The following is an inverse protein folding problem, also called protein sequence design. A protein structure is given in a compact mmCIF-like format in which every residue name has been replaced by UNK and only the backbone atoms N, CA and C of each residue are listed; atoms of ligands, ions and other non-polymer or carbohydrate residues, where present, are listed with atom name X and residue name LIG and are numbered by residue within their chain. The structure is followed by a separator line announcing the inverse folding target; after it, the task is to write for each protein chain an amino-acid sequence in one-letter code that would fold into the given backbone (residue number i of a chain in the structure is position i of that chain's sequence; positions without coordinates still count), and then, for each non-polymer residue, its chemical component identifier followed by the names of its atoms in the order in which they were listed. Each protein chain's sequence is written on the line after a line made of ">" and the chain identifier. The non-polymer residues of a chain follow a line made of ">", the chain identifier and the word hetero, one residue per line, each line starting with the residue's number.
data_IF_606260323997
#
_entry.id   IF_606260323997
#
_cell.length_a   1.000
_cell.length_b   1.000
_cell.length_c   1.000
_cell.angle_alpha   90.00
_cell.angle_beta   90.00
_cell.angle_gamma   90.00
#
_symmetry.space_group_name_H-M   'P 1'
#
loop_
_entity.id
_entity.type
_entity.pdbx_description
1 polymer ?
#
# COMPACT_ATOMS: atom_id res chain seq x y z
N UNK A 1 54.45 -27.89 -10.87
CA UNK A 1 53.24 -27.83 -11.64
C UNK A 1 52.91 -26.53 -12.26
N UNK A 2 53.72 -26.02 -13.64
CA UNK A 2 53.09 -24.72 -13.76
C UNK A 2 51.94 -24.71 -15.07
N UNK A 3 50.65 -24.07 -14.38
CA UNK A 3 49.86 -23.93 -15.36
C UNK A 3 49.42 -22.58 -15.70
N UNK A 4 49.35 -21.87 -16.69
CA UNK A 4 49.40 -20.74 -17.09
C UNK A 4 47.95 -19.66 -17.40
N UNK A 5 47.98 -18.76 -17.07
CA UNK A 5 46.56 -18.28 -17.37
C UNK A 5 45.72 -18.14 -18.97
N UNK A 6 45.13 -17.78 -19.70
CA UNK A 6 45.36 -16.71 -20.28
C UNK A 6 44.39 -15.49 -20.32
N UNK A 7 44.88 -14.07 -20.70
CA UNK A 7 43.93 -13.15 -20.71
C UNK A 7 43.30 -13.04 -22.06
N UNK A 8 41.97 -12.18 -21.85
CA UNK A 8 40.98 -11.30 -22.71
C UNK A 8 40.63 -10.14 -22.06
N UNK A 9 40.87 -9.18 -22.00
CA UNK A 9 40.57 -7.73 -23.29
C UNK A 9 39.30 -7.17 -22.61
N UNK A 10 38.71 -6.29 -22.12
CA UNK A 10 38.57 -4.91 -23.03
C UNK A 10 36.75 -4.69 -23.12
N UNK A 11 36.61 -3.74 -22.82
CA UNK A 11 37.22 -1.81 -22.42
C UNK A 11 35.46 -1.77 -22.14
N UNK A 12 35.74 0.02 -21.37
CA UNK A 12 34.57 0.93 -20.88
C UNK A 12 33.27 0.88 -20.49
N UNK A 13 33.11 1.40 -19.13
CA UNK A 13 31.97 1.69 -18.69
C UNK A 13 31.26 2.84 -19.53
N UNK A 14 30.16 3.48 -19.13
CA UNK A 14 29.21 3.58 -19.31
C UNK A 14 28.29 3.95 -20.39
N UNK A 15 27.05 2.97 -20.91
CA UNK A 15 25.89 3.59 -21.88
C UNK A 15 25.01 4.39 -20.61
N UNK A 16 25.39 5.73 -20.37
CA UNK A 16 24.52 6.53 -20.13
C UNK A 16 23.66 6.79 -21.25
N UNK A 17 22.21 6.31 -21.24
CA UNK A 17 21.16 6.60 -22.16
C UNK A 17 20.76 7.97 -21.77
N UNK A 18 20.41 8.61 -22.77
CA UNK A 18 19.47 10.17 -22.18
C UNK A 18 18.01 9.84 -22.03
N UNK A 19 17.44 10.40 -21.15
CA UNK A 19 16.08 10.87 -20.93
C UNK A 19 14.98 10.31 -22.13
N UNK A 20 14.09 9.66 -21.45
CA UNK A 20 12.72 9.83 -21.63
C UNK A 20 12.09 10.08 -20.17
N UNK A 21 11.93 11.37 -20.28
CA UNK A 21 11.12 12.11 -19.14
C UNK A 21 9.52 11.43 -18.84
N UNK A 22 9.07 10.29 -18.92
CA UNK A 22 8.22 9.62 -19.04
C UNK A 22 7.21 10.95 -18.34
N UNK A 23 5.57 11.27 -19.13
CA UNK A 23 5.27 11.69 -18.18
C UNK A 23 4.45 11.14 -17.07
N UNK A 24 4.40 12.32 -16.49
CA UNK A 24 3.55 11.61 -15.14
C UNK A 24 2.75 10.77 -14.97
N UNK A 25 2.92 9.36 -15.15
CA UNK A 25 1.68 8.40 -15.29
C UNK A 25 0.59 9.06 -14.51
N UNK A 26 -0.13 9.00 -14.83
CA UNK A 26 -1.61 8.99 -13.35
C UNK A 26 -1.76 7.81 -12.79
N UNK A 27 -1.19 7.93 -11.77
CA UNK A 27 -1.70 7.06 -10.91
C UNK A 27 -2.88 6.41 -11.05
N UNK A 28 -3.20 5.44 -11.67
CA UNK A 28 -4.27 4.88 -11.46
C UNK A 28 -5.14 4.87 -10.30
N UNK A 29 -6.13 5.62 -10.14
CA UNK A 29 -6.82 6.34 -8.54
C UNK A 29 -7.63 4.15 -8.32
N UNK A 30 -6.95 3.82 -7.32
CA UNK A 30 -7.88 2.79 -6.62
C UNK A 30 -8.90 3.29 -6.08
N UNK A 31 -10.03 2.22 -6.70
CA UNK A 31 -11.19 2.48 -6.13
C UNK A 31 -11.43 2.28 -4.93
N UNK A 32 -12.18 3.40 -4.76
CA UNK A 32 -12.42 3.75 -2.67
C UNK A 32 -14.02 3.69 -2.81
N UNK A 33 -14.31 3.93 -1.94
CA UNK A 33 -16.16 3.97 -1.22
C UNK A 33 -15.86 5.39 0.02
N UNK A 34 -14.63 5.55 0.41
CA UNK A 34 -13.70 6.34 1.50
C UNK A 34 -14.17 8.23 1.11
N UNK A 35 -14.91 8.42 1.71
CA UNK A 35 -14.29 10.19 1.10
C UNK A 35 -13.54 10.88 1.46
N UNK A 36 -12.78 10.16 2.86
CA UNK A 36 -11.27 11.03 3.26
C UNK A 36 -10.06 10.64 2.00
N UNK A 37 -10.28 9.25 1.68
CA UNK A 37 -9.33 8.81 0.70
C UNK A 37 -9.30 9.69 -0.55
N UNK A 38 -10.66 9.79 -0.76
CA UNK A 38 -10.69 10.60 -2.12
C UNK A 38 -11.06 12.13 -2.31
N UNK A 39 -10.49 12.69 -0.92
CA UNK A 39 -10.27 14.06 -0.70
C UNK A 39 -8.77 13.93 -0.12
N UNK A 40 -8.15 13.06 -0.14
CA UNK A 40 -6.84 13.40 0.26
C UNK A 40 -5.79 13.86 -0.84
N UNK A 41 -4.60 14.40 -0.42
CA UNK A 41 -3.77 14.90 -1.20
C UNK A 41 -2.82 13.58 -1.92
N UNK A 42 -3.12 13.41 -2.90
CA UNK A 42 -2.49 12.45 -3.97
C UNK A 42 -1.42 11.69 -3.73
N UNK A 43 0.04 12.53 -2.80
CA UNK A 43 1.19 11.79 -1.87
C UNK A 43 0.94 10.98 -1.01
N UNK A 44 -0.19 11.27 -0.10
CA UNK A 44 -0.79 10.59 0.94
C UNK A 44 -1.96 9.62 0.77
N UNK A 45 -2.91 9.59 -0.71
CA UNK A 45 -3.37 8.44 -0.92
C UNK A 45 -2.92 6.82 -0.51
N UNK A 46 -3.41 5.96 -0.42
CA UNK A 46 -3.06 4.32 -0.50
C UNK A 46 -2.74 3.90 -2.27
N UNK A 47 -1.22 3.51 -2.43
CA UNK A 47 -0.10 2.68 -3.38
C UNK A 47 -0.78 1.66 -3.68
N UNK A 48 -1.56 0.94 -2.84
CA UNK A 48 -1.77 -0.61 -2.87
C UNK A 48 -3.26 -0.49 -2.15
N UNK A 49 -3.81 -1.94 -2.81
CA UNK A 49 -5.51 -1.78 -2.85
C UNK A 49 -5.85 -2.49 -1.25
N UNK A 50 -5.96 -1.64 -0.27
CA UNK A 50 -6.47 -2.41 0.72
C UNK A 50 -7.54 -2.81 1.23
N UNK A 51 -8.13 -3.66 1.96
CA UNK A 51 -9.65 -3.98 2.73
C UNK A 51 -10.45 -2.88 3.10
N UNK A 52 -9.54 -2.14 3.83
CA UNK A 52 -10.06 -0.98 4.78
C UNK A 52 -10.52 0.08 3.58
N UNK A 53 -10.08 0.23 2.62
CA UNK A 53 -10.29 1.54 1.37
C UNK A 53 -12.11 1.42 1.38
N UNK A 54 -12.57 -0.12 0.99
CA UNK A 54 -13.94 0.13 0.90
C UNK A 54 -14.94 -0.25 2.30
N UNK A 55 -14.28 -0.55 3.27
CA UNK A 55 -14.58 -1.34 4.69
C UNK A 55 -15.58 -0.02 5.30
N UNK A 56 -16.89 -0.76 5.86
CA UNK A 56 -17.67 0.67 6.09
C UNK A 56 -17.08 0.62 8.17
N UNK A 57 -16.75 -0.71 8.54
CA UNK A 57 -15.97 -0.04 9.82
C UNK A 57 -14.63 0.19 9.74
N UNK A 58 -14.17 0.69 8.92
CA UNK A 58 -13.10 1.65 8.56
C UNK A 58 -13.11 2.99 8.69
N UNK A 59 -12.18 3.42 9.69
CA UNK A 59 -12.16 5.30 9.83
C UNK A 59 -11.26 5.68 9.36
N UNK A 60 -10.65 6.50 7.84
CA UNK A 60 -10.05 6.95 7.44
C UNK A 60 -9.81 8.81 8.08
N UNK A 61 -8.50 8.80 8.42
CA UNK A 61 -8.36 10.44 9.32
C UNK A 61 -6.94 10.99 8.74
N UNK A 62 -7.24 12.07 7.92
CA UNK A 62 -6.45 13.21 7.34
C UNK A 62 -5.85 14.01 8.74
N UNK A 63 -4.68 13.92 9.06
CA UNK A 63 -4.15 14.33 10.20
C UNK A 63 -3.30 15.96 9.65
N UNK A 64 -3.60 17.23 9.62
CA UNK A 64 -2.49 18.29 9.41
C UNK A 64 -2.73 18.57 7.84
N UNK A 65 -2.75 17.65 7.35
CA UNK A 65 -2.53 17.32 5.49
C UNK A 65 -0.89 16.96 5.55
N UNK A 66 -0.68 15.83 6.36
CA UNK A 66 0.99 14.96 6.47
C UNK A 66 0.55 13.46 6.69
N UNK A 67 -0.29 13.28 7.23
CA UNK A 67 -0.51 11.91 7.52
C UNK A 67 -1.71 11.51 6.80
N UNK A 68 -1.97 9.83 6.63
CA UNK A 68 -3.45 9.74 6.25
C UNK A 68 -3.54 8.53 6.90
N UNK A 69 -4.56 7.85 8.31
CA UNK A 69 -4.05 7.12 8.71
C UNK A 69 -5.41 6.69 8.54
N UNK A 70 -5.62 5.17 9.05
CA UNK A 70 -6.63 4.27 8.84
C UNK A 70 -6.80 3.29 10.48
N UNK A 71 -8.09 3.56 10.78
CA UNK A 71 -8.48 2.69 12.38
C UNK A 71 -9.69 2.10 11.90
N UNK A 72 -9.49 0.41 12.38
CA UNK A 72 -10.65 -0.08 12.61
C UNK A 72 -10.49 -1.33 13.84
N UNK A 73 -11.30 -1.78 14.74
CA UNK A 73 -10.84 -2.65 15.98
C UNK A 73 -10.18 -4.40 15.78
N UNK A 74 -10.75 -4.61 14.19
CA UNK A 74 -9.40 -5.74 13.39
C UNK A 74 -8.18 -5.45 13.53
N UNK A 75 -8.06 -4.23 12.56
CA UNK A 75 -6.95 -3.64 12.26
C UNK A 75 -5.57 -3.04 13.96
N UNK A 76 -6.52 -2.88 14.69
CA UNK A 76 -5.84 -2.70 15.75
C UNK A 76 -5.58 -4.07 16.23
N UNK A 77 -6.24 -4.89 16.75
CA UNK A 77 -5.61 -6.03 17.25
C UNK A 77 -4.95 -6.99 15.98
N UNK A 78 -4.94 -6.89 14.77
CA UNK A 78 -4.06 -7.50 13.88
C UNK A 78 -2.62 -6.71 13.56
N UNK A 79 -2.72 -5.05 13.65
CA UNK A 79 -0.79 -4.28 13.54
C UNK A 79 -0.56 -4.48 14.48
N UNK A 80 -1.55 -3.67 15.47
CA UNK A 80 -0.75 -2.48 16.77
C UNK A 80 -0.53 -3.66 17.59
N UNK A 81 -1.62 -4.94 17.98
CA UNK A 81 -1.53 -5.71 19.25
C UNK A 81 -0.71 -6.52 19.16
N UNK A 82 -0.10 -7.17 17.77
CA UNK A 82 0.63 -8.17 17.31
C UNK A 82 2.04 -7.11 17.12
N UNK A 83 2.23 -6.30 16.92
CA UNK A 83 3.62 -5.61 16.35
C UNK A 83 3.48 -5.54 14.95
N UNK A 84 3.01 -6.69 14.36
CA UNK A 84 3.57 -6.79 12.83
C UNK A 84 2.71 -5.63 12.07
N UNK A 85 4.03 -5.12 11.38
CA UNK A 85 3.54 -4.28 10.40
C UNK A 85 3.24 -4.86 9.42
N UNK A 86 1.52 -4.45 8.29
CA UNK A 86 1.46 -5.86 7.46
C UNK A 86 -0.19 -4.71 6.99
N UNK A 87 -0.43 -5.07 6.32
CA UNK A 87 -1.69 -4.29 5.27
C UNK A 87 -3.14 -5.76 5.49
N UNK A 88 -3.87 -5.27 5.20
CA UNK A 88 -4.84 -6.50 5.68
C UNK A 88 -5.37 -6.06 4.06
N UNK A 89 -5.70 -6.86 2.96
CA UNK A 89 -6.04 -7.27 2.04
C UNK A 89 -7.34 -7.81 1.92
N UNK A 90 -7.97 -8.42 2.55
CA UNK A 90 -8.78 -9.48 2.64
C UNK A 90 -9.24 -9.90 3.91
N UNK A 91 -10.39 -9.21 4.37
CA UNK A 91 -11.08 -8.86 5.95
C UNK A 91 -12.45 -9.24 5.85
N UNK A 92 -12.98 -10.06 6.80
CA UNK A 92 -14.55 -10.33 6.95
C UNK A 92 -15.15 -9.91 8.18
N UNK A 93 -14.92 -8.90 8.61
CA UNK A 93 -15.31 -8.17 9.78
C UNK A 93 -16.66 -7.74 9.57
N UNK A 94 -16.96 -7.29 8.51
CA UNK A 94 -18.40 -6.50 8.21
C UNK A 94 -18.94 -7.75 7.95
N UNK A 95 -19.27 -8.79 6.93
CA UNK A 95 -19.97 -9.91 7.60
C UNK A 95 -20.17 -10.17 8.27
N UNK A 96 -18.69 -10.54 9.84
CA UNK A 96 -19.28 -11.30 11.24
C UNK A 96 -20.45 -10.37 11.79
N UNK A 97 -19.98 -8.79 11.67
CA UNK A 97 -20.54 -7.55 12.39
C UNK A 97 -22.32 -8.06 11.72
N UNK A 98 -22.87 -8.18 10.70
CA UNK A 98 -23.79 -8.08 10.09
C UNK A 98 -24.40 -9.47 10.42
N UNK A 99 -23.29 -10.76 10.72
CA UNK A 99 -24.22 -11.83 11.21
C UNK A 99 -24.83 -11.97 12.49
N UNK A 100 -23.68 -11.35 13.71
CA UNK A 100 -23.89 -10.66 14.77
C UNK A 100 -25.29 -9.96 15.12
N UNK A 101 -25.73 -9.10 13.82
CA UNK A 101 -26.76 -8.17 14.43
C UNK A 101 -27.82 -9.12 13.71
N UNK A 102 -27.99 -10.00 13.15
CA UNK A 102 -29.02 -10.77 12.90
C UNK A 102 -29.46 -11.45 14.15
N UNK A 103 -28.68 -12.47 14.90
CA UNK A 103 -28.92 -13.52 16.05
C UNK A 103 -29.10 -12.63 16.85
N UNK A 104 -29.30 -11.35 17.41
CA UNK A 104 -29.06 -10.58 18.10
C UNK A 104 -30.76 -10.32 18.33
N UNK A 105 -31.38 -10.73 17.34
CA UNK A 105 -33.21 -10.23 17.23
C UNK A 105 -34.22 -12.01 17.20
#
# INVERSE_FOLDING_TARGET
>A
MSYQEPATKADHLPTSSPETAQPPQIADELPTTSHVIKNAPQHLKPTMAVACMNCPLAVWILQEERTLECYCRTLYMTVWETHKHGTISMCDAPEQAAAAAKDSN
#
